data_IF_699403952950
#
_entry.id   IF_699403952950
#
_cell.length_a   1.000
_cell.length_b   1.000
_cell.length_c   1.000
_cell.angle_alpha   90.00
_cell.angle_beta   90.00
_cell.angle_gamma   90.00
#
_symmetry.space_group_name_H-M   'P 1'
#
loop_
_entity.id
_entity.type
_entity.pdbx_description
1 polymer ?
#
# COMPACT_ATOMS: atom_id res chain seq x y z
N UNK A 1 11.35 -8.81 29.01
CA UNK A 1 10.89 -7.97 27.88
C UNK A 1 11.20 -8.08 26.98
N UNK A 2 10.96 -7.94 25.50
CA UNK A 2 11.39 -8.16 24.19
C UNK A 2 12.54 -7.31 23.86
N UNK A 3 13.92 -7.32 23.62
CA UNK A 3 15.23 -6.65 23.19
C UNK A 3 15.52 -6.82 21.77
N UNK A 4 14.60 -6.03 21.01
CA UNK A 4 14.73 -6.78 19.26
C UNK A 4 16.60 -5.95 19.11
N UNK A 5 17.68 -7.24 18.87
CA UNK A 5 19.28 -6.52 18.67
C UNK A 5 19.13 -5.91 17.23
N UNK A 6 19.85 -5.02 16.80
CA UNK A 6 19.91 -3.87 15.56
C UNK A 6 20.83 -4.39 15.20
N UNK A 7 21.48 -4.81 13.43
CA UNK A 7 22.86 -4.34 13.70
C UNK A 7 22.85 -3.80 12.28
N UNK A 8 23.34 -3.07 11.85
CA UNK A 8 23.48 -2.51 10.36
C UNK A 8 24.91 -2.76 9.24
N UNK A 9 24.37 -3.39 8.54
CA UNK A 9 25.58 -4.28 8.03
C UNK A 9 26.05 -3.07 6.47
N UNK A 10 27.05 -3.47 6.30
CA UNK A 10 26.95 -2.55 4.62
C UNK A 10 26.26 -2.82 3.76
N UNK A 11 25.70 -3.45 3.69
CA UNK A 11 24.64 -4.12 2.38
C UNK A 11 23.19 -3.28 2.67
N UNK A 12 22.67 -2.99 4.25
CA UNK A 12 22.20 -2.30 4.50
C UNK A 12 22.12 -0.62 4.30
N UNK A 13 23.20 -0.39 4.71
CA UNK A 13 23.51 1.00 4.30
C UNK A 13 23.76 1.47 2.64
N UNK A 14 23.99 0.46 2.18
CA UNK A 14 24.14 0.68 0.82
C UNK A 14 22.52 0.23 0.21
N UNK A 15 21.91 -0.40 0.78
CA UNK A 15 20.36 -0.06 0.67
C UNK A 15 19.84 0.84 0.57
N UNK A 16 19.73 1.58 1.77
CA UNK A 16 19.18 2.93 2.31
C UNK A 16 19.84 4.06 1.36
N UNK A 17 21.20 3.93 1.04
CA UNK A 17 21.60 5.01 0.47
C UNK A 17 20.58 4.77 -0.80
N UNK A 18 20.69 3.77 -1.49
CA UNK A 18 19.72 3.38 -3.03
C UNK A 18 18.17 4.02 -2.61
N UNK A 19 17.65 3.68 -1.58
CA UNK A 19 16.19 4.05 -1.28
C UNK A 19 16.04 5.94 -1.46
N UNK A 20 17.25 6.35 -0.20
CA UNK A 20 16.98 7.81 -0.44
C UNK A 20 17.57 8.18 -1.49
N UNK A 21 18.42 7.94 -2.27
CA UNK A 21 18.29 8.19 -4.03
C UNK A 21 17.36 8.55 -4.76
N UNK A 22 16.36 7.02 -4.75
CA UNK A 22 15.18 7.00 -5.60
C UNK A 22 14.22 7.66 -4.76
N UNK A 23 13.61 7.79 -3.45
CA UNK A 23 12.87 8.79 -2.73
C UNK A 23 13.22 9.96 -3.40
N UNK A 24 14.54 11.14 -3.47
CA UNK A 24 14.65 12.49 -3.94
C UNK A 24 14.54 12.55 -5.63
N UNK A 25 14.75 11.68 -5.60
CA UNK A 25 14.21 11.10 -7.83
C UNK A 25 13.08 11.67 -7.99
N UNK A 26 11.96 10.95 -7.49
CA UNK A 26 10.57 10.91 -6.69
C UNK A 26 10.20 11.64 -6.79
N UNK A 27 10.59 12.80 -5.57
CA UNK A 27 9.80 14.17 -5.05
C UNK A 27 10.20 15.55 -5.97
N UNK A 28 11.28 14.85 -6.79
CA UNK A 28 11.70 16.22 -7.56
C UNK A 28 10.73 15.96 -9.03
N UNK A 29 10.11 14.81 -9.37
CA UNK A 29 8.85 14.54 -10.17
C UNK A 29 7.83 16.13 -10.41
N UNK A 30 7.39 16.58 -11.92
CA UNK A 30 6.70 17.24 -11.89
C UNK A 30 5.41 16.88 -12.04
N UNK A 31 4.74 16.70 -10.34
CA UNK A 31 3.56 16.07 -10.57
C UNK A 31 2.33 16.81 -9.92
N UNK A 32 1.23 17.14 -10.91
CA UNK A 32 -0.10 18.06 -10.68
C UNK A 32 -0.70 17.58 -9.04
N UNK A 33 -1.27 18.49 -8.73
CA UNK A 33 -2.43 17.46 -7.63
C UNK A 33 -3.14 16.73 -7.76
N UNK A 34 -3.81 16.41 -9.32
CA UNK A 34 -4.83 15.20 -9.72
C UNK A 34 -3.88 14.29 -10.14
N UNK A 35 -2.77 14.40 -10.52
CA UNK A 35 -1.82 12.94 -10.42
C UNK A 35 -1.36 12.25 -9.54
N UNK A 36 -0.96 13.67 -8.36
CA UNK A 36 -0.76 12.61 -7.25
C UNK A 36 -1.98 12.18 -6.36
N UNK A 37 -3.29 12.28 -6.60
CA UNK A 37 -4.43 12.11 -5.90
C UNK A 37 -4.89 10.40 -6.70
N UNK A 38 -4.67 11.00 -7.91
CA UNK A 38 -4.63 9.46 -8.86
C UNK A 38 -3.85 8.63 -8.50
N UNK A 39 -2.40 8.86 -8.21
CA UNK A 39 -1.42 7.53 -8.05
C UNK A 39 -0.96 7.54 -6.83
N UNK A 40 -1.96 8.24 -5.15
CA UNK A 40 -1.96 7.82 -4.10
C UNK A 40 -3.37 6.79 -4.15
N UNK A 41 -4.09 6.82 -4.76
CA UNK A 41 -5.50 6.34 -4.93
C UNK A 41 -4.98 4.81 -5.42
N UNK A 42 -4.53 4.70 -6.41
CA UNK A 42 -3.75 3.46 -6.90
C UNK A 42 -2.99 2.38 -6.23
N UNK A 43 -2.25 3.29 -5.50
CA UNK A 43 -1.32 2.82 -4.13
C UNK A 43 -1.99 2.39 -3.35
N UNK A 44 -2.84 2.83 -2.74
CA UNK A 44 -3.87 2.40 -1.58
C UNK A 44 -5.00 1.26 -2.04
N UNK A 45 -5.18 0.88 -3.44
CA UNK A 45 -5.84 -0.01 -3.84
C UNK A 45 -5.11 -1.27 -4.25
N UNK A 46 -3.37 -1.44 -4.16
CA UNK A 46 -2.76 -2.03 -4.61
C UNK A 46 -1.99 -2.65 -3.71
N UNK A 47 -2.11 -1.53 -2.14
CA UNK A 47 -1.15 -1.81 -0.79
C UNK A 47 -2.50 -2.84 -0.61
N UNK A 48 -3.61 -2.42 -0.06
CA UNK A 48 -5.03 -3.20 0.14
C UNK A 48 -4.98 -4.76 -0.35
N UNK A 49 -4.78 -4.24 -1.82
CA UNK A 49 -4.96 -5.88 -2.21
C UNK A 49 -3.53 -7.24 -1.75
N UNK A 50 -2.89 -6.60 -1.89
CA UNK A 50 -1.31 -7.29 -1.58
C UNK A 50 -1.44 -7.89 0.07
N UNK A 51 -2.46 -6.91 0.24
CA UNK A 51 -2.14 -6.77 2.07
C UNK A 51 -2.75 -7.81 2.55
N UNK A 52 -3.85 -8.13 1.67
CA UNK A 52 -5.34 -9.08 2.19
C UNK A 52 -4.91 -10.02 1.80
N UNK A 53 -4.21 -9.75 0.49
CA UNK A 53 -3.53 -11.49 -0.34
C UNK A 53 -2.65 -12.08 0.54
N UNK A 54 -1.68 -11.96 1.39
CA UNK A 54 -0.77 -12.26 2.27
C UNK A 54 -1.44 -13.38 3.38
N UNK A 55 -2.81 -12.68 4.05
CA UNK A 55 -3.48 -13.47 4.57
C UNK A 55 -4.70 -14.37 3.92
N UNK A 56 -4.48 -14.56 2.72
CA UNK A 56 -5.45 -15.50 2.15
C UNK A 56 -6.80 -15.08 1.37
N UNK A 57 -6.35 -13.55 1.17
CA UNK A 57 -8.00 -13.19 0.48
C UNK A 57 -7.22 -13.39 -0.93
N UNK A 58 -8.54 -13.67 -2.05
CA UNK A 58 -8.13 -14.45 -2.99
C UNK A 58 -8.76 -13.33 -4.09
N UNK A 59 -9.55 -12.30 -3.69
CA UNK A 59 -9.91 -11.25 -4.44
C UNK A 59 -8.53 -10.65 -5.24
N UNK A 60 -8.85 -10.68 -6.90
CA UNK A 60 -8.32 -10.17 -7.62
C UNK A 60 -7.96 -8.13 -7.79
N UNK A 61 -6.89 -7.84 -8.04
CA UNK A 61 -6.83 -6.40 -8.18
C UNK A 61 -7.48 -5.38 -8.45
N UNK A 62 -8.98 -6.27 -9.70
CA UNK A 62 -9.78 -5.83 -10.22
C UNK A 62 -10.83 -5.96 -9.09
N UNK A 63 -11.21 -6.99 -8.25
CA UNK A 63 -12.29 -6.95 -7.67
C UNK A 63 -12.09 -6.13 -6.66
N UNK A 64 -11.05 -6.60 -6.47
CA UNK A 64 -10.73 -5.03 -5.05
C UNK A 64 -10.81 -4.00 -5.26
N UNK A 65 -10.76 -3.27 -6.39
CA UNK A 65 -11.48 -2.10 -6.81
C UNK A 65 -13.01 -2.04 -6.97
N UNK A 66 -13.51 -2.95 -7.44
CA UNK A 66 -15.11 -3.17 -7.33
C UNK A 66 -15.51 -3.03 -6.24
N UNK A 67 -14.63 -3.81 -5.12
CA UNK A 67 -15.32 -3.47 -3.98
C UNK A 67 -15.35 -2.49 -3.04
N UNK A 68 -14.54 -1.26 -3.27
CA UNK A 68 -14.14 -0.07 -3.12
C UNK A 68 -15.04 0.71 -3.84
N UNK A 69 -15.63 0.57 -4.95
CA UNK A 69 -16.47 0.92 -5.56
C UNK A 69 -17.93 0.80 -5.06
N UNK A 70 -17.96 -0.32 -4.59
CA UNK A 70 -19.17 -0.62 -4.02
C UNK A 70 -20.27 -1.50 -5.02
N UNK A 71 -19.36 -1.88 -5.76
CA UNK A 71 -19.72 -2.51 -6.85
C UNK A 71 -19.92 -4.07 -6.64
N UNK A 72 -20.49 -5.06 -7.53
CA UNK A 72 -20.18 -6.43 -7.32
C UNK A 72 -20.99 -7.16 -6.00
N UNK A 73 -21.13 -9.06 -6.12
CA UNK A 73 -21.16 -9.45 -5.10
C UNK A 73 -20.44 -9.86 -4.72
N UNK A 74 -19.75 -10.50 -3.31
CA UNK A 74 -18.49 -10.90 -2.71
C UNK A 74 -18.79 -11.11 -1.83
N UNK A 75 -18.19 -12.40 -1.15
CA UNK A 75 -18.32 -12.56 0.09
C UNK A 75 -17.96 -11.60 1.18
N UNK A 76 -19.02 -11.95 2.00
CA UNK A 76 -18.95 -10.81 3.46
C UNK A 76 -17.76 -10.64 3.86
N UNK A 77 -16.75 -11.88 3.90
CA UNK A 77 -15.58 -11.89 4.80
C UNK A 77 -14.62 -10.79 4.23
N UNK A 78 -14.11 -11.69 2.60
CA UNK A 78 -12.98 -11.23 2.02
C UNK A 78 -13.39 -9.50 1.46
N UNK A 79 -14.99 -9.46 1.09
CA UNK A 79 -15.52 -7.85 1.28
C UNK A 79 -14.73 -7.14 2.01
N UNK A 80 -15.14 -7.07 3.20
CA UNK A 80 -14.93 -6.72 4.49
C UNK A 80 -13.96 -6.36 4.72
N UNK A 81 -12.92 -7.53 5.02
CA UNK A 81 -11.05 -7.41 5.09
C UNK A 81 -10.69 -6.53 4.00
N UNK A 82 -10.65 -6.35 2.29
CA UNK A 82 -10.88 -5.79 2.14
C UNK A 82 -10.81 -3.84 2.39
N UNK A 83 -12.44 -3.45 2.57
CA UNK A 83 -13.36 -2.23 3.10
C UNK A 83 -12.48 -1.71 4.33
N UNK A 84 -12.35 -2.45 5.19
CA UNK A 84 -11.29 -2.58 6.14
C UNK A 84 -9.85 -1.89 6.65
N UNK A 85 -9.51 -2.67 5.50
CA UNK A 85 -7.84 -2.65 5.46
C UNK A 85 -7.75 -0.91 4.81
N UNK A 86 -8.68 -0.96 3.50
CA UNK A 86 -8.64 0.42 2.49
C UNK A 86 -9.08 1.09 3.58
N UNK A 87 -9.65 1.58 4.60
CA UNK A 87 -9.97 2.44 5.50
C UNK A 87 -8.89 3.00 5.99
N UNK A 88 -8.15 2.05 6.46
CA UNK A 88 -7.29 1.85 7.72
C UNK A 88 -6.23 3.04 7.07
N UNK A 89 -5.71 2.73 5.57
CA UNK A 89 -4.68 3.12 4.73
C UNK A 89 -5.22 4.76 4.87
N UNK A 90 -6.65 4.70 4.51
CA UNK A 90 -6.89 6.51 4.33
C UNK A 90 -6.83 6.51 5.90
N UNK A 91 -7.00 6.33 7.02
CA UNK A 91 -6.98 7.02 8.10
C UNK A 91 -5.42 7.06 8.71
N UNK A 92 -4.76 6.60 8.43
CA UNK A 92 -3.26 6.64 8.57
C UNK A 92 -2.46 7.71 7.48
N UNK A 93 -3.09 7.59 6.47
CA UNK A 93 -2.64 9.00 5.21
C UNK A 93 -3.00 10.12 5.43
N UNK A 94 -4.22 10.62 6.14
CA UNK A 94 -4.80 11.74 6.33
C UNK A 94 -4.31 12.18 7.76
#
# INVERSE_FOLDING_TARGET
MFQPRFTITPAITKALMEIEANRQMVAGLPLTAKMLDSLRRTARLLSTHYSTQIEGNQLSPAQVQAVIAGEGNFPCRERDEVKDNYRALEHVEA
#
